data_IF_385880872192
#
_entry.id   IF_385880872192
#
_cell.length_a   1.000
_cell.length_b   1.000
_cell.length_c   1.000
_cell.angle_alpha   90.00
_cell.angle_beta   90.00
_cell.angle_gamma   90.00
#
_symmetry.space_group_name_H-M   'P 1'
#
loop_
_entity.id
_entity.type
_entity.pdbx_description
1 polymer ?
#
# COMPACT_ATOMS: atom_id res chain seq x y z
N UNK A 1 -61.92 -42.75 13.04
CA UNK A 1 -63.08 -41.58 12.50
C UNK A 1 -61.82 -40.27 12.80
N UNK A 2 -61.03 -39.73 11.39
CA UNK A 2 -61.13 -39.52 10.34
C UNK A 2 -60.81 -39.62 9.51
N UNK A 3 -60.66 -39.85 8.28
CA UNK A 3 -60.03 -40.32 7.36
C UNK A 3 -59.80 -38.80 6.31
N UNK A 4 -58.52 -38.60 5.77
CA UNK A 4 -58.23 -37.40 4.51
C UNK A 4 -57.51 -38.58 3.55
N UNK A 5 -57.84 -38.77 2.55
CA UNK A 5 -56.56 -38.90 1.11
C UNK A 5 -57.07 -38.43 0.35
N UNK A 6 -56.01 -37.78 -0.20
CA UNK A 6 -55.69 -37.28 -1.90
C UNK A 6 -54.37 -37.24 -2.08
N UNK A 7 -54.32 -38.01 -3.34
CA UNK A 7 -52.79 -38.45 -4.22
C UNK A 7 -52.71 -37.19 -5.01
N UNK A 8 -51.28 -36.49 -5.12
CA UNK A 8 -51.00 -35.64 -6.04
C UNK A 8 -48.93 -35.64 -6.35
N UNK A 9 -48.75 -36.76 -7.02
CA UNK A 9 -48.19 -36.95 -7.88
C UNK A 9 -46.71 -35.61 -8.55
N UNK A 10 -46.00 -36.32 -9.18
CA UNK A 10 -44.92 -35.59 -9.91
C UNK A 10 -43.92 -34.57 -9.36
N UNK A 11 -42.91 -35.47 -9.36
CA UNK A 11 -41.37 -34.28 -9.91
C UNK A 11 -40.88 -33.27 -9.48
N UNK A 12 -40.13 -33.28 -8.69
CA UNK A 12 -38.80 -32.26 -8.85
C UNK A 12 -37.65 -33.46 -8.69
N UNK A 13 -37.42 -34.25 -9.88
CA UNK A 13 -35.80 -34.61 -10.79
C UNK A 13 -35.58 -33.32 -10.78
N UNK A 14 -33.83 -32.92 -10.52
CA UNK A 14 -32.90 -32.72 -11.13
C UNK A 14 -32.36 -31.10 -11.25
N UNK A 15 -32.37 -30.71 -10.26
CA UNK A 15 -31.60 -29.08 -10.51
C UNK A 15 -30.04 -29.61 -10.40
N UNK A 16 -29.50 -30.74 -10.57
CA UNK A 16 -27.66 -30.87 -10.76
C UNK A 16 -27.40 -30.35 -11.76
N UNK A 17 -27.83 -28.90 -12.58
CA UNK A 17 -27.11 -28.61 -14.04
C UNK A 17 -26.32 -27.85 -13.80
N UNK A 18 -25.29 -28.26 -14.05
CA UNK A 18 -24.36 -26.92 -14.35
C UNK A 18 -24.64 -25.27 -14.44
N UNK A 19 -24.01 -24.92 -13.10
CA UNK A 19 -23.47 -23.61 -13.55
C UNK A 19 -22.54 -23.06 -13.22
N UNK A 20 -21.67 -24.15 -14.55
CA UNK A 20 -20.47 -23.40 -14.82
C UNK A 20 -20.85 -22.47 -15.79
N UNK A 21 -21.97 -21.20 -15.36
CA UNK A 21 -21.54 -19.75 -15.88
C UNK A 21 -20.47 -19.29 -16.02
N UNK A 22 -19.81 -19.31 -17.22
CA UNK A 22 -18.69 -18.51 -17.52
C UNK A 22 -19.05 -16.98 -17.19
N UNK A 23 -18.13 -16.63 -16.17
CA UNK A 23 -18.30 -15.35 -15.53
C UNK A 23 -18.43 -14.39 -17.56
N UNK A 24 -19.43 -13.32 -17.55
CA UNK A 24 -18.93 -12.94 -18.86
C UNK A 24 -17.67 -11.86 -18.47
N UNK A 25 -17.13 -10.81 -19.55
CA UNK A 25 -16.19 -10.39 -19.59
C UNK A 25 -16.51 -8.80 -18.74
N UNK A 26 -17.97 -8.54 -18.65
CA UNK A 26 -18.45 -7.36 -17.55
C UNK A 26 -18.67 -8.02 -16.23
N UNK A 27 -18.40 -9.08 -15.69
CA UNK A 27 -18.53 -9.51 -14.71
C UNK A 27 -17.01 -9.78 -13.65
N UNK A 28 -16.07 -10.18 -15.29
CA UNK A 28 -14.78 -9.99 -14.97
C UNK A 28 -14.34 -8.39 -14.47
N UNK A 29 -14.86 -7.50 -15.50
CA UNK A 29 -14.73 -6.09 -15.15
C UNK A 29 -14.88 -5.41 -13.97
N UNK A 30 -16.20 -6.09 -13.63
CA UNK A 30 -16.45 -5.60 -12.13
C UNK A 30 -15.82 -5.86 -10.81
N UNK A 31 -14.76 -6.39 -10.78
CA UNK A 31 -13.85 -6.50 -9.59
C UNK A 31 -12.89 -5.42 -9.79
N UNK A 32 -13.48 -3.67 -9.77
CA UNK A 32 -12.99 -2.55 -9.38
C UNK A 32 -11.91 -2.85 -8.47
N UNK A 33 -10.79 -3.20 -8.81
CA UNK A 33 -9.14 -2.98 -7.69
C UNK A 33 -9.04 -2.06 -6.89
N UNK A 34 -9.64 -2.67 -5.66
CA UNK A 34 -9.28 -1.22 -4.89
C UNK A 34 -7.67 -0.57 -5.03
N UNK A 35 -7.72 0.72 -5.23
CA UNK A 35 -6.58 1.56 -5.26
C UNK A 35 -5.86 1.47 -4.20
N UNK A 36 -4.54 1.04 -4.06
CA UNK A 36 -3.63 1.00 -3.05
C UNK A 36 -2.67 1.84 -3.27
N UNK A 37 -1.78 2.22 -2.01
CA UNK A 37 -0.35 2.79 -1.92
C UNK A 37 0.46 1.91 -2.04
N UNK A 38 2.01 1.62 -1.90
CA UNK A 38 3.27 1.40 -1.99
C UNK A 38 4.26 2.30 -1.93
N UNK A 39 4.66 2.49 -0.90
CA UNK A 39 5.82 3.73 -0.54
C UNK A 39 7.18 2.89 -0.49
N UNK A 40 8.13 2.41 -1.21
CA UNK A 40 9.44 1.55 -1.39
C UNK A 40 10.49 2.98 -1.32
N UNK A 41 11.28 2.86 0.10
CA UNK A 41 12.55 3.28 -0.02
C UNK A 41 13.59 2.89 -0.10
N UNK A 42 14.85 3.27 -0.17
CA UNK A 42 15.86 2.57 -0.52
C UNK A 42 16.95 3.39 -0.14
N UNK A 43 17.53 3.07 0.87
CA UNK A 43 18.99 4.10 1.41
C UNK A 43 20.08 3.64 1.00
N UNK A 44 20.80 5.38 0.86
CA UNK A 44 22.44 5.16 -0.05
C UNK A 44 21.87 5.32 -1.83
N UNK A 45 20.66 5.69 -2.28
CA UNK A 45 21.03 6.02 -3.73
C UNK A 45 21.26 7.56 -4.31
N UNK A 46 22.46 7.42 -4.65
CA UNK A 46 22.62 8.46 -5.48
C UNK A 46 22.18 8.61 -6.91
N UNK A 47 21.60 9.57 -7.29
CA UNK A 47 20.90 9.65 -8.70
C UNK A 47 22.06 9.73 -9.69
N UNK A 48 23.02 10.13 -9.22
CA UNK A 48 24.11 10.19 -10.71
C UNK A 48 24.57 8.39 -10.71
N UNK A 49 24.77 8.14 -9.69
CA UNK A 49 25.16 6.34 -10.02
C UNK A 49 23.82 5.82 -10.21
N UNK A 50 22.41 5.92 -10.05
CA UNK A 50 21.55 5.16 -10.37
C UNK A 50 21.47 5.57 -11.80
N UNK A 51 22.08 6.75 -12.55
CA UNK A 51 21.51 6.62 -14.11
C UNK A 51 22.88 6.06 -14.64
N UNK A 52 24.09 5.49 -14.10
CA UNK A 52 25.18 5.03 -14.51
C UNK A 52 24.99 3.18 -14.66
N UNK A 53 24.20 2.79 -13.68
CA UNK A 53 23.76 1.38 -13.70
C UNK A 53 22.27 0.95 -14.47
N UNK A 54 22.32 -0.67 -14.85
CA UNK A 54 21.71 -1.11 -15.39
C UNK A 54 20.33 -1.30 -14.57
N UNK A 55 18.57 -0.66 -14.06
CA UNK A 55 17.78 -0.81 -13.52
C UNK A 55 16.60 -1.29 -14.02
N UNK A 56 16.55 -2.50 -14.80
CA UNK A 56 15.62 -2.37 -15.45
C UNK A 56 14.00 -2.22 -14.95
N UNK A 57 14.02 -2.32 -13.51
CA UNK A 57 12.67 -2.52 -12.82
C UNK A 57 12.28 -1.28 -12.50
N UNK A 58 13.58 -0.28 -12.07
CA UNK A 58 13.23 1.00 -11.95
C UNK A 58 13.33 2.35 -12.83
N UNK A 59 13.32 1.62 -13.99
CA UNK A 59 13.63 2.56 -15.30
C UNK A 59 12.15 2.60 -16.09
N UNK A 60 11.56 1.36 -15.99
CA UNK A 60 10.38 0.88 -16.57
C UNK A 60 9.45 1.95 -15.25
N UNK A 61 9.69 1.90 -13.95
CA UNK A 61 8.66 2.66 -13.23
C UNK A 61 9.07 4.39 -13.77
N UNK A 62 9.82 4.78 -13.92
CA UNK A 62 10.38 6.04 -13.95
C UNK A 62 9.39 6.86 -15.31
N UNK A 63 9.40 5.77 -16.51
CA UNK A 63 9.28 5.35 -18.07
C UNK A 63 7.49 5.46 -17.83
N UNK A 64 6.99 4.76 -16.63
CA UNK A 64 5.20 4.51 -17.19
C UNK A 64 4.70 5.36 -16.14
N UNK A 65 5.81 6.33 -15.33
CA UNK A 65 5.40 7.20 -14.38
C UNK A 65 5.58 8.53 -14.23
N UNK A 66 6.27 9.23 -12.77
CA UNK A 66 6.74 10.64 -13.55
C UNK A 66 8.33 9.85 -12.25
N UNK A 67 9.69 10.82 -12.93
CA UNK A 67 10.51 10.82 -12.39
C UNK A 67 11.16 12.18 -12.30
N UNK A 68 12.40 12.45 -10.37
CA UNK A 68 12.96 13.77 -10.91
C UNK A 68 14.19 13.29 -10.03
N UNK A 69 15.72 13.50 -10.58
CA UNK A 69 16.68 13.20 -10.30
C UNK A 69 16.93 14.92 -9.22
N UNK A 70 16.36 15.63 -9.08
CA UNK A 70 16.25 16.67 -8.71
C UNK A 70 16.12 16.97 -7.03
N UNK A 71 15.28 15.93 -6.57
CA UNK A 71 15.03 16.01 -5.03
C UNK A 71 15.93 16.05 -4.49
N UNK A 72 16.35 16.68 -3.25
CA UNK A 72 17.07 17.14 -2.27
C UNK A 72 16.53 16.53 -1.00
N UNK A 73 17.52 15.86 -0.47
CA UNK A 73 17.60 15.42 0.92
C UNK A 73 17.90 16.94 1.99
N UNK A 74 17.50 16.86 3.52
CA UNK A 74 18.11 17.98 4.40
C UNK A 74 19.67 17.43 4.36
N UNK A 75 20.27 18.74 4.76
CA UNK A 75 21.88 18.87 5.10
C UNK A 75 21.91 18.62 6.60
N UNK A 76 22.90 17.82 7.22
CA UNK A 76 23.21 16.62 6.31
C UNK A 76 22.57 16.00 6.19
N UNK A 77 23.02 14.93 5.01
CA UNK A 77 22.57 13.46 4.44
C UNK A 77 22.57 12.56 5.38
N UNK A 78 22.07 12.31 6.70
CA UNK A 78 22.22 11.42 7.71
C UNK A 78 20.61 10.65 7.12
N UNK A 79 21.18 9.70 7.57
CA UNK A 79 19.47 8.87 7.16
C UNK A 79 18.53 9.25 8.62
N UNK A 80 18.75 8.55 9.77
CA UNK A 80 17.92 8.78 10.87
C UNK A 80 16.91 10.14 10.43
N UNK A 81 17.58 11.44 10.55
CA UNK A 81 17.27 12.95 10.36
C UNK A 81 16.38 12.55 8.73
N UNK A 82 16.94 12.13 7.95
CA UNK A 82 16.13 12.03 6.41
C UNK A 82 15.21 10.97 6.27
N UNK A 83 15.10 9.75 6.73
CA UNK A 83 13.74 9.10 7.07
C UNK A 83 12.63 9.78 7.74
N UNK A 84 13.50 10.35 8.78
CA UNK A 84 12.14 10.63 10.00
C UNK A 84 11.54 12.16 9.09
N UNK A 85 12.30 12.86 8.07
CA UNK A 85 11.55 13.79 7.24
C UNK A 85 10.34 13.65 6.41
N UNK A 86 10.77 12.56 5.62
CA UNK A 86 10.18 11.88 4.35
C UNK A 86 8.93 11.35 5.09
N UNK A 87 8.93 10.43 6.23
CA UNK A 87 7.97 9.52 6.39
C UNK A 87 6.57 10.73 7.31
N UNK A 88 7.03 11.85 7.92
CA UNK A 88 6.37 12.55 8.85
C UNK A 88 6.38 13.87 8.39
N UNK A 89 6.83 14.13 7.67
CA UNK A 89 6.36 15.80 6.36
C UNK A 89 6.71 16.91 6.96
N UNK A 90 7.91 17.23 7.86
CA UNK A 90 8.09 18.02 8.67
C UNK A 90 10.15 17.83 8.95
N UNK A 91 10.72 19.23 9.00
CA UNK A 91 11.95 19.04 8.95
C UNK A 91 12.53 18.75 10.28
N UNK A 92 13.79 18.28 10.88
CA UNK A 92 14.68 18.33 12.63
C UNK A 92 13.91 19.49 13.32
N UNK A 93 14.09 21.01 12.83
CA UNK A 93 13.62 21.53 13.73
C UNK A 93 12.29 20.99 14.44
N UNK A 94 11.55 20.40 13.46
CA UNK A 94 10.21 19.90 14.52
C UNK A 94 10.31 18.51 14.99
N UNK A 95 10.84 17.92 14.02
CA UNK A 95 10.59 16.32 14.66
C UNK A 95 12.00 15.86 15.61
N UNK A 96 12.72 16.62 16.08
CA UNK A 96 13.83 16.45 16.78
C UNK A 96 14.91 15.39 16.76
N UNK A 97 15.05 14.44 15.28
CA UNK A 97 16.07 13.67 14.97
C UNK A 97 17.25 14.47 14.16
N UNK A 98 17.93 14.30 14.61
CA UNK A 98 19.13 15.15 14.05
C UNK A 98 20.29 14.04 13.93
N UNK A 99 20.43 13.17 14.15
CA UNK A 99 20.80 11.79 14.02
C UNK A 99 20.68 10.72 13.96
N UNK A 100 21.30 9.67 14.14
CA UNK A 100 21.22 8.06 13.95
C UNK A 100 20.34 7.71 15.38
N UNK A 101 21.06 8.21 16.43
CA UNK A 101 20.66 7.69 17.42
C UNK A 101 18.91 8.01 18.00
N UNK A 102 18.50 9.02 17.53
CA UNK A 102 16.71 9.25 17.25
C UNK A 102 16.43 9.74 18.85
N UNK A 103 17.78 10.45 19.55
CA UNK A 103 17.58 11.02 20.98
C UNK A 103 16.89 12.38 20.42
N UNK A 104 16.00 12.74 21.19
CA UNK A 104 15.33 13.79 20.97
C UNK A 104 13.58 13.79 20.09
N UNK A 105 13.35 12.81 19.70
CA UNK A 105 12.10 12.52 18.76
C UNK A 105 11.19 13.24 19.40
N UNK A 106 10.18 13.84 18.37
CA UNK A 106 8.93 14.23 18.81
C UNK A 106 7.76 13.53 17.69
N UNK A 107 7.63 12.40 17.73
CA UNK A 107 7.00 12.01 16.95
C UNK A 107 4.89 11.92 17.31
N UNK A 108 5.25 11.99 19.02
CA UNK A 108 4.04 11.93 19.35
C UNK A 108 3.05 13.37 19.27
N UNK A 109 4.22 14.11 18.87
CA UNK A 109 3.66 15.78 18.18
C UNK A 109 3.51 15.91 16.72
N UNK A 110 4.16 15.30 16.04
CA UNK A 110 4.52 15.06 14.66
C UNK A 110 4.61 13.39 14.10
N UNK A 111 2.85 12.68 13.93
CA UNK A 111 3.06 11.31 13.44
C UNK A 111 3.52 11.00 12.16
N UNK A 112 3.94 10.09 11.87
CA UNK A 112 4.30 9.67 10.62
C UNK A 112 2.77 9.65 10.07
N UNK A 113 2.99 9.26 8.94
CA UNK A 113 2.01 9.14 7.65
C UNK A 113 0.87 8.14 7.81
N UNK A 114 1.24 6.80 7.98
CA UNK A 114 0.36 5.32 8.48
C UNK A 114 0.10 5.74 9.78
N UNK A 115 0.55 5.99 10.96
CA UNK A 115 -0.24 6.69 12.18
C UNK A 115 -1.27 7.54 11.81
N UNK A 116 -1.20 8.75 10.84
CA UNK A 116 -2.12 9.61 10.64
C UNK A 116 -3.30 8.75 9.52
N UNK A 117 -2.72 8.10 9.31
CA UNK A 117 -3.53 7.47 8.27
C UNK A 117 -4.50 6.57 8.78
N UNK A 118 -4.16 6.08 10.31
CA UNK A 118 -5.21 4.76 10.63
C UNK A 118 -5.57 5.91 11.49
N UNK A 119 -5.79 7.22 11.89
CA UNK A 119 -6.27 8.17 12.83
C UNK A 119 -7.77 8.07 11.73
N UNK A 120 -7.21 9.02 11.06
CA UNK A 120 -8.57 9.48 9.91
C UNK A 120 -9.44 8.73 9.52
N UNK A 121 -8.46 7.22 9.33
CA UNK A 121 -9.39 6.05 8.10
C UNK A 121 -8.91 5.04 9.06
N UNK A 122 -9.30 4.70 10.02
CA UNK A 122 -9.52 3.25 10.83
C UNK A 122 -9.44 2.05 10.01
N UNK A 123 -11.05 2.28 8.79
CA UNK A 123 -11.12 0.82 8.05
C UNK A 123 -9.96 0.47 6.95
N UNK A 124 -8.64 1.53 6.98
CA UNK A 124 -7.59 0.93 5.81
C UNK A 124 -6.86 0.27 6.63
N UNK A 125 -6.29 -1.13 6.07
CA UNK A 125 -5.49 -2.02 6.75
C UNK A 125 -4.07 -0.87 5.97
N UNK A 126 -3.00 -0.71 7.39
CA UNK A 126 -1.89 -0.45 6.87
C UNK A 126 -0.46 -1.78 7.20
N UNK A 127 -0.08 -1.07 7.02
CA UNK A 127 1.44 -2.50 7.02
C UNK A 127 3.11 -1.90 6.57
N UNK A 128 3.33 -1.90 7.60
CA UNK A 128 5.18 -0.89 7.28
C UNK A 128 6.27 -2.41 7.54
N UNK A 129 7.06 -2.52 6.98
CA UNK A 129 8.69 -3.31 6.97
C UNK A 129 9.64 -2.32 6.55
N UNK A 130 10.68 -2.55 7.33
CA UNK A 130 12.09 -2.28 7.21
C UNK A 130 12.90 -2.76 7.75
N UNK A 131 14.31 -3.20 7.45
CA UNK A 131 15.24 -3.78 7.49
C UNK A 131 16.40 -2.45 7.38
N UNK A 132 17.04 -1.79 8.53
CA UNK A 132 17.63 -0.95 8.46
C UNK A 132 18.92 -1.50 9.76
N UNK A 133 20.16 -1.09 9.45
CA UNK A 133 21.16 -1.48 9.90
C UNK A 133 22.08 -0.57 10.68
#
# INVERSE_FOLDING_TARGET
MIQYRSKLSCLILLIWASACTELTPEQVAQHSLTPKVLVIGIDGIRPDVLMDVNTPNLDKLAEEGSFTSHAMTGYPSVSGPGWSSMLIGVWPEKHGVTDNSFEGERYDDFPDFLTRIEQIRPELSTFAVADWV
#
